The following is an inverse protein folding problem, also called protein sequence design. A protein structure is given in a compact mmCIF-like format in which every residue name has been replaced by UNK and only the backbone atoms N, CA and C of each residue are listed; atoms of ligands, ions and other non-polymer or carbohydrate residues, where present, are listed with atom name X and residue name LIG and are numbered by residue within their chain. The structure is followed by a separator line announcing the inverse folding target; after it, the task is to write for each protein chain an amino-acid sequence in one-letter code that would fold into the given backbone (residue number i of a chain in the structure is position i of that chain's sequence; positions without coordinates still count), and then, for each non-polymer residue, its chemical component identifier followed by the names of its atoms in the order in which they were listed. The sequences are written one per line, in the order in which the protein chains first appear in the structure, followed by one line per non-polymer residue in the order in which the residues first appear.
data_IF_301622181137
#
_entry.id   IF_301622181137
#
_cell.length_a   1.000
_cell.length_b   1.000
_cell.length_c   1.000
_cell.angle_alpha   90.00
_cell.angle_beta   90.00
_cell.angle_gamma   90.00
#
_symmetry.space_group_name_H-M   'P 1'
#
loop_
_entity.id
_entity.type
_entity.pdbx_description
1 polymer ?
#
# COMPACT_ATOMS: atom_id res chain seq x y z
N UNK A 1 4.79 0.70 2.83
CA UNK A 1 3.89 1.90 3.38
C UNK A 1 3.18 2.17 2.30
N UNK A 2 1.78 3.00 3.42
CA UNK A 2 0.78 3.18 2.29
C UNK A 2 -0.05 4.40 3.33
N UNK A 3 -1.03 5.10 2.50
CA UNK A 3 -1.92 5.64 3.18
C UNK A 3 -1.57 7.13 3.64
N UNK A 4 -0.61 8.13 3.22
CA UNK A 4 -0.17 8.66 3.62
C UNK A 4 -0.94 10.30 3.48
N UNK A 5 -2.09 9.97 2.20
CA UNK A 5 -3.25 11.16 2.60
C UNK A 5 -2.82 12.41 2.52
N UNK A 6 -1.46 13.35 1.75
CA UNK A 6 -1.29 14.14 1.20
C UNK A 6 0.00 14.86 2.28
N UNK A 7 0.34 13.60 3.66
CA UNK A 7 1.13 14.33 4.32
C UNK A 7 2.75 13.69 3.61
N UNK A 8 3.89 14.80 3.39
CA UNK A 8 4.80 14.64 3.18
C UNK A 8 5.87 14.25 3.88
N UNK A 9 5.62 14.63 5.49
CA UNK A 9 6.63 14.37 6.27
C UNK A 9 6.96 12.90 6.74
N UNK A 10 5.11 12.45 7.39
CA UNK A 10 5.39 11.34 7.67
C UNK A 10 5.91 10.33 6.26
N UNK A 11 6.03 10.45 4.74
CA UNK A 11 7.09 10.09 3.53
C UNK A 11 8.29 10.20 3.92
N UNK A 12 8.89 10.87 4.55
CA UNK A 12 10.12 11.30 4.56
C UNK A 12 11.03 10.98 5.43
N UNK A 13 9.96 10.66 6.96
CA UNK A 13 10.36 9.68 7.93
C UNK A 13 10.38 8.29 7.95
N UNK A 14 9.42 7.72 7.24
CA UNK A 14 9.46 5.82 6.75
C UNK A 14 10.80 6.14 5.60
N UNK A 15 11.01 6.99 4.51
CA UNK A 15 12.05 6.93 3.83
C UNK A 15 13.42 7.01 4.25
N UNK A 16 13.72 7.89 5.74
CA UNK A 16 14.64 7.60 6.03
C UNK A 16 15.33 6.56 6.79
N UNK A 17 13.90 5.87 7.63
CA UNK A 17 14.22 4.60 8.14
C UNK A 17 14.21 3.74 7.00
N UNK A 18 13.84 3.66 6.25
CA UNK A 18 14.07 2.29 5.03
C UNK A 18 15.30 2.28 4.54
N UNK A 19 16.04 3.74 4.53
CA UNK A 19 17.60 3.40 4.13
C UNK A 19 17.87 3.11 4.96
N UNK A 20 18.46 3.64 6.10
CA UNK A 20 18.88 3.55 7.06
C UNK A 20 18.91 1.39 7.72
N UNK A 21 17.96 1.06 7.28
CA UNK A 21 17.35 -0.90 7.37
C UNK A 21 18.34 -1.11 5.98
N UNK A 22 18.42 -0.30 5.24
CA UNK A 22 19.10 -0.97 4.02
C UNK A 22 18.32 -1.04 2.98
N UNK A 23 17.20 -0.97 2.96
CA UNK A 23 15.45 -1.52 1.80
C UNK A 23 16.08 -0.97 0.41
N UNK A 24 16.36 -2.19 -0.55
CA UNK A 24 16.76 -1.90 -1.70
C UNK A 24 15.57 -1.45 -2.62
N UNK A 25 14.21 -1.74 -2.24
CA UNK A 25 13.14 -0.62 -3.22
C UNK A 25 12.29 -1.19 -2.05
N UNK A 26 11.55 -0.10 -2.11
CA UNK A 26 10.19 0.80 -1.64
C UNK A 26 9.02 0.95 -2.63
N UNK A 27 7.79 0.81 -1.92
CA UNK A 27 6.79 0.42 -2.43
C UNK A 27 6.05 1.14 -1.87
N UNK A 28 5.07 2.18 -2.17
CA UNK A 28 3.85 3.07 -1.55
C UNK A 28 2.24 2.33 -1.99
N UNK A 29 1.50 1.84 -1.11
CA UNK A 29 0.40 1.11 -1.31
C UNK A 29 -1.01 1.52 -1.88
N UNK A 30 -0.30 2.74 -2.06
CA UNK A 30 -1.70 4.09 -2.53
C UNK A 30 -2.11 4.85 -1.70
N UNK A 31 -3.03 5.24 -2.08
CA UNK A 31 -3.59 7.16 -1.11
C UNK A 31 -2.35 7.85 -0.89
N UNK A 32 -1.57 8.08 -1.55
CA UNK A 32 -0.85 9.22 -1.80
C UNK A 32 -1.13 10.41 -0.67
N UNK A 33 -2.51 10.66 -2.27
CA UNK A 33 -2.90 11.85 -1.91
C UNK A 33 -3.91 11.58 -0.95
N UNK A 34 -4.56 13.50 -0.63
CA UNK A 34 -5.73 13.57 -0.08
C UNK A 34 -6.65 13.64 -1.32
N UNK A 35 -7.80 13.81 -1.40
CA UNK A 35 -8.70 13.81 -2.65
C UNK A 35 -9.62 15.41 -1.71
N UNK A 36 -9.20 15.37 -1.07
CA UNK A 36 -9.96 16.91 -0.02
C UNK A 36 -9.19 18.14 0.21
N UNK A 37 -8.03 17.57 0.34
CA UNK A 37 -6.93 18.47 0.01
C UNK A 37 -5.63 18.20 -1.21
N UNK A 38 -6.11 18.74 -2.61
CA UNK A 38 -5.32 18.36 -3.58
C UNK A 38 -4.02 18.90 -3.91
N UNK A 39 -4.07 20.40 -3.05
CA UNK A 39 -3.23 21.16 -3.53
C UNK A 39 -1.41 20.24 -2.82
N UNK A 40 -1.74 19.34 -2.13
CA UNK A 40 -0.98 18.46 -1.24
C UNK A 40 0.23 17.77 -2.25
N UNK A 41 -0.89 17.25 -2.96
CA UNK A 41 -0.53 16.11 -4.04
C UNK A 41 0.84 16.41 -4.22
N UNK A 42 1.01 17.43 -4.86
CA UNK A 42 2.09 17.63 -5.71
C UNK A 42 3.22 17.86 -4.91
N UNK A 43 3.55 17.83 -3.78
CA UNK A 43 5.13 17.76 -3.16
C UNK A 43 5.10 16.36 -2.73
N UNK A 44 4.12 15.51 -1.98
CA UNK A 44 4.10 13.85 -2.31
C UNK A 44 4.63 13.03 -3.17
N UNK A 45 4.01 13.88 -4.18
CA UNK A 45 4.34 12.79 -5.32
C UNK A 45 5.38 13.01 -5.37
N UNK A 46 5.88 14.02 -5.89
CA UNK A 46 7.51 14.54 -6.63
C UNK A 46 8.40 13.85 -5.39
N UNK A 47 7.96 13.86 -4.22
CA UNK A 47 9.20 13.54 -3.25
C UNK A 47 9.21 11.62 -3.17
N UNK A 48 7.97 11.09 -3.97
CA UNK A 48 8.26 9.78 -3.88
C UNK A 48 8.75 9.33 -5.35
N UNK A 49 8.32 10.18 -6.35
CA UNK A 49 9.46 10.17 -7.58
C UNK A 49 11.12 10.04 -7.46
N UNK A 50 11.31 11.13 -7.07
CA UNK A 50 12.76 11.89 -6.89
C UNK A 50 13.47 10.95 -5.65
N UNK A 51 12.95 9.60 -4.71
CA UNK A 51 13.57 8.56 -4.09
C UNK A 51 12.98 7.31 -5.06
N UNK A 52 12.19 7.79 -6.53
CA UNK A 52 12.28 6.29 -6.88
C UNK A 52 11.46 5.14 -6.19
N UNK A 53 9.94 5.78 -5.39
CA UNK A 53 9.32 4.67 -5.40
C UNK A 53 8.21 4.40 -6.19
N UNK A 54 8.21 2.87 -5.71
CA UNK A 54 7.13 2.10 -6.68
C UNK A 54 5.97 2.47 -6.19
N UNK A 55 5.21 3.12 -6.64
CA UNK A 55 3.68 3.19 -6.33
C UNK A 55 2.45 2.84 -6.79
N UNK A 56 1.52 2.53 -6.07
CA UNK A 56 0.12 1.51 -6.20
C UNK A 56 -0.66 2.73 -6.26
N UNK A 57 -1.71 2.88 -7.34
CA UNK A 57 -3.00 3.52 -7.36
C UNK A 57 -3.91 3.46 -6.33
N UNK A 58 -4.14 4.27 -5.42
CA UNK A 58 -4.95 4.48 -4.37
C UNK A 58 -6.63 4.85 -4.64
N UNK A 59 -7.60 4.96 -4.01
CA UNK A 59 -9.01 5.60 -4.42
C UNK A 59 -8.46 7.16 -3.87
N UNK A 60 -8.27 7.61 -3.20
CA UNK A 60 -7.90 9.14 -2.93
C UNK A 60 -6.97 9.20 -4.42
N UNK A 61 -5.88 8.58 -4.90
CA UNK A 61 -4.97 8.89 -6.10
C UNK A 61 -6.09 9.17 -7.28
N UNK A 62 -6.92 8.09 -7.65
CA UNK A 62 -8.02 7.99 -8.43
C UNK A 62 -8.83 9.43 -8.45
N UNK A 63 -9.09 9.52 -7.25
CA UNK A 63 -10.20 11.01 -6.86
C UNK A 63 -9.47 12.10 -7.81
N UNK A 64 -8.52 12.36 -7.46
CA UNK A 64 -7.48 13.19 -7.48
C UNK A 64 -7.24 13.20 -9.08
N UNK A 65 -7.17 12.31 -9.72
CA UNK A 65 -6.95 12.07 -11.52
C UNK A 65 -8.81 13.13 -12.27
N UNK A 66 -9.81 12.14 -11.39
CA UNK A 66 -11.05 12.30 -11.98
C UNK A 66 -11.68 13.56 -11.55
N UNK A 67 -11.54 14.75 -10.72
CA UNK A 67 -11.69 15.94 -10.36
C UNK A 67 -10.71 16.60 -11.06
N UNK A 68 -9.34 16.37 -11.45
CA UNK A 68 -8.94 17.43 -11.85
C UNK A 68 -8.06 17.74 -13.31
N UNK A 69 -7.77 16.61 -13.72
CA UNK A 69 -7.72 15.97 -14.95
C UNK A 69 -8.24 16.33 -15.97
N UNK A 70 -7.21 17.45 -16.88
CA UNK A 70 -8.03 18.37 -18.13
C UNK A 70 -8.42 19.62 -17.68
N UNK A 71 -9.16 19.94 -15.88
CA UNK A 71 -9.36 21.07 -15.56
C UNK A 71 -8.63 22.68 -16.34
N UNK A 72 -8.98 23.77 -16.28
CA UNK A 72 -8.34 24.71 -16.95
C UNK A 72 -7.54 25.26 -14.89
N UNK A 73 -8.37 25.22 -14.14
CA UNK A 73 -7.65 25.70 -12.50
C UNK A 73 -8.19 23.96 -11.67
N UNK A 74 -6.60 23.84 -11.52
CA UNK A 74 -6.28 22.63 -10.45
C UNK A 74 -5.42 23.44 -10.08
N UNK A 75 -5.42 22.68 -8.40
CA UNK A 75 -4.15 22.99 -7.48
C UNK A 75 -2.75 21.99 -7.85
N UNK A 76 -3.01 20.95 -8.82
CA UNK A 76 -2.30 19.98 -9.58
C UNK A 76 -1.68 19.79 -10.26
N UNK A 77 -0.39 20.03 -10.18
CA UNK A 77 0.28 20.46 -12.04
C UNK A 77 -0.05 19.05 -12.88
N UNK A 78 -0.31 19.77 -14.10
CA UNK A 78 -0.18 18.59 -14.89
C UNK A 78 0.25 17.63 -15.22
N UNK A 79 1.72 17.41 -14.77
CA UNK A 79 2.96 16.81 -14.65
C UNK A 79 2.44 15.29 -13.64
N UNK A 80 2.16 16.04 -12.45
CA UNK A 80 1.81 14.83 -11.24
C UNK A 80 0.12 14.18 -11.87
N UNK A 81 -0.63 15.02 -12.28
CA UNK A 81 -2.21 14.15 -13.14
C UNK A 81 -1.66 13.72 -13.83
N UNK A 82 -0.72 13.68 -14.38
CA UNK A 82 -0.16 12.59 -15.52
C UNK A 82 0.25 11.43 -15.03
N UNK A 83 0.99 11.70 -14.19
CA UNK A 83 2.08 10.89 -13.10
C UNK A 83 1.02 9.58 -12.49
N UNK A 84 0.20 10.55 -11.43
CA UNK A 84 -0.99 9.35 -11.17
C UNK A 84 -2.17 9.16 -12.00
N UNK A 85 -2.77 9.50 -13.38
CA UNK A 85 -3.21 8.74 -14.09
C UNK A 85 -2.29 6.97 -14.57
N UNK A 86 -0.90 7.25 -14.61
CA UNK A 86 -0.33 6.23 -15.24
C UNK A 86 -0.10 5.21 -14.19
N UNK A 87 -0.54 5.69 -12.75
CA UNK A 87 -0.23 4.36 -11.81
C UNK A 87 -0.48 3.30 -12.11
N UNK A 88 -0.09 2.38 -11.90
CA UNK A 88 -0.60 1.07 -11.87
C UNK A 88 -1.45 -0.18 -10.62
N UNK A 89 -2.17 -0.54 -10.80
CA UNK A 89 -3.32 -1.22 -9.68
C UNK A 89 -2.66 -2.38 -8.72
N UNK A 90 -1.69 -2.82 -9.48
CA UNK A 90 -0.83 -4.04 -8.72
C UNK A 90 0.64 -3.73 -9.42
N UNK A 91 1.52 -4.78 -8.75
CA UNK A 91 3.05 -4.94 -8.56
C UNK A 91 3.01 -6.48 -8.30
N UNK A 92 4.15 -6.51 -8.81
CA UNK A 92 4.68 -7.80 -8.06
C UNK A 92 6.34 -7.93 -7.90
N UNK A 93 6.62 -8.45 -6.76
CA UNK A 93 7.93 -8.97 -7.16
C UNK A 93 8.21 -10.45 -6.28
N UNK A 94 8.89 -11.67 -6.88
CA UNK A 94 8.83 -12.85 -6.68
C UNK A 94 6.98 -13.14 -5.99
N UNK A 95 7.25 -13.78 -4.83
CA UNK A 95 5.71 -14.41 -4.52
C UNK A 95 4.92 -13.21 -4.19
N UNK A 96 5.21 -11.96 -3.86
CA UNK A 96 4.29 -10.82 -3.41
C UNK A 96 3.96 -10.09 -3.91
N UNK A 97 2.44 -10.02 -4.06
CA UNK A 97 1.65 -8.81 -4.92
C UNK A 97 1.25 -7.91 -3.96
N UNK A 98 1.39 -6.42 -4.73
CA UNK A 98 1.35 -5.44 -3.86
C UNK A 98 0.08 -4.38 -4.52
N UNK A 99 -1.11 -4.26 -4.03
CA UNK A 99 -2.05 -3.80 -3.96
C UNK A 99 -2.47 -2.44 -3.17
N UNK A 100 -3.23 -1.71 -3.60
CA UNK A 100 -3.88 -0.87 -2.87
C UNK A 100 -5.36 -1.36 -1.40
N UNK A 101 -6.43 -2.34 -2.02
CA UNK A 101 -6.82 -2.71 -1.67
C UNK A 101 -7.30 -4.51 -1.82
N UNK A 102 -8.54 -4.24 -2.79
CA UNK A 102 -8.84 -6.04 -3.41
C UNK A 102 -7.84 -6.24 -4.74
N UNK A 103 -7.41 -7.96 -4.39
CA UNK A 103 -6.47 -8.32 -5.40
C UNK A 103 -7.42 -8.89 -6.77
N UNK A 104 -8.79 -8.78 -6.73
CA UNK A 104 -9.32 -9.25 -8.22
C UNK A 104 -9.86 -7.95 -9.11
N UNK A 105 -8.70 -7.63 -9.83
CA UNK A 105 -8.38 -6.43 -10.71
C UNK A 105 -9.42 -6.52 -11.53
N UNK A 106 -9.15 -7.78 -12.34
CA UNK A 106 -9.30 -8.20 -13.32
C UNK A 106 -10.98 -8.40 -13.64
N UNK A 107 -11.89 -8.46 -12.60
CA UNK A 107 -13.00 -8.16 -12.67
C UNK A 107 -13.44 -7.12 -11.93
N UNK A 108 -12.54 -6.26 -11.06
CA UNK A 108 -13.84 -5.28 -10.57
C UNK A 108 -12.53 -3.93 -10.95
N UNK A 109 -11.57 -3.66 -12.17
CA UNK A 109 -10.85 -2.70 -12.34
C UNK A 109 -10.47 -2.02 -11.47
N UNK A 110 -10.84 -0.64 -11.69
CA UNK A 110 -10.69 0.47 -10.73
C UNK A 110 -11.51 0.65 -9.56
N UNK A 111 -12.70 -0.11 -9.19
CA UNK A 111 -13.11 -0.83 -7.81
C UNK A 111 -12.45 -1.34 -7.05
N UNK A 112 -11.73 -2.46 -7.72
CA UNK A 112 -10.84 -2.87 -6.42
C UNK A 112 -10.03 -2.55 -5.09
N UNK A 113 -10.04 -0.85 -5.77
CA UNK A 113 -9.03 -0.05 -4.42
C UNK A 113 -10.08 0.76 -3.61
N UNK A 114 -11.13 0.07 -3.40
CA UNK A 114 -12.04 0.59 -2.81
C UNK A 114 -12.97 -0.45 -1.56
N UNK A 115 -12.84 -1.68 -2.46
CA UNK A 115 -13.57 -2.86 -1.41
C UNK A 115 -12.82 -3.15 0.08
N UNK A 116 -13.86 -3.85 0.82
CA UNK A 116 -12.99 -4.26 1.94
C UNK A 116 -12.55 -5.61 1.97
N UNK A 117 -11.45 -5.85 2.43
CA UNK A 117 -11.20 -7.46 2.79
C UNK A 117 -11.40 -7.88 3.81
N UNK A 118 -12.61 -8.60 3.50
CA UNK A 118 -13.35 -9.28 4.75
C UNK A 118 -12.66 -10.98 4.86
N UNK A 119 -13.28 -11.89 5.07
CA UNK A 119 -13.30 -13.43 5.51
C UNK A 119 -13.94 -14.25 4.19
N UNK A 120 -14.29 -13.54 3.50
CA UNK A 120 -14.85 -13.78 2.44
C UNK A 120 -13.74 -13.86 1.45
N UNK A 121 -13.42 -12.67 0.91
CA UNK A 121 -12.29 -12.25 0.53
C UNK A 121 -10.70 -13.13 0.48
N UNK A 122 -10.46 -13.21 1.96
CA UNK A 122 -9.45 -13.57 2.80
C UNK A 122 -9.20 -15.48 1.88
N UNK A 123 -10.25 -16.17 1.87
CA UNK A 123 -11.05 -17.30 1.61
C UNK A 123 -10.91 -17.46 0.17
N UNK A 124 -10.66 -16.50 -1.17
CA UNK A 124 -10.67 -16.31 -2.12
C UNK A 124 -9.82 -15.89 -2.42
N UNK A 125 -9.07 -15.03 -1.88
CA UNK A 125 -7.31 -14.70 -2.48
C UNK A 125 -6.73 -15.91 -1.90
N UNK A 126 -6.77 -16.92 -1.09
CA UNK A 126 -6.43 -17.65 -0.58
C UNK A 126 -6.19 -18.85 -1.39
N UNK A 127 -7.35 -18.98 -1.98
CA UNK A 127 -7.91 -20.30 -3.04
C UNK A 127 -6.92 -19.86 -4.80
N UNK A 128 -7.55 -18.32 -4.98
CA UNK A 128 -6.91 -18.20 -6.62
C UNK A 128 -5.25 -17.66 -6.29
N UNK A 129 -5.00 -17.61 -5.01
CA UNK A 129 -3.56 -16.85 -5.20
C UNK A 129 -2.74 -17.63 -4.38
N UNK A 130 -2.46 -19.39 -4.33
CA UNK A 130 -1.86 -19.98 -3.53
C UNK A 130 -0.37 -20.05 -3.69
N UNK A 131 0.36 -19.92 -2.52
CA UNK A 131 1.43 -19.51 -2.19
C UNK A 131 2.02 -17.93 -2.65
N UNK A 132 1.34 -16.80 -2.64
CA UNK A 132 1.17 -15.88 -2.40
C UNK A 132 1.41 -14.71 -1.17
N UNK A 133 1.90 -13.50 -0.79
CA UNK A 133 1.84 -13.12 -0.24
C UNK A 133 0.95 -11.37 -0.75
N UNK A 134 -0.17 -11.26 0.13
CA UNK A 134 -0.24 -9.96 -0.43
C UNK A 134 -0.39 -9.21 0.50
N UNK A 135 0.49 -7.73 -0.07
CA UNK A 135 0.74 -6.54 0.76
C UNK A 135 -0.54 -5.59 0.29
N UNK A 136 -0.73 -4.81 1.19
CA UNK A 136 -2.32 -3.91 0.89
C UNK A 136 -2.13 -2.47 2.13
N UNK A 137 -2.71 -1.27 1.51
CA UNK A 137 -2.83 -0.12 2.27
C UNK A 137 -4.80 -0.50 3.01
N UNK A 138 -5.03 0.82 2.69
CA UNK A 138 -6.49 1.31 2.46
C UNK A 138 -7.25 1.04 4.10
N UNK A 139 -7.57 0.13 4.84
CA UNK A 139 -7.59 -0.15 5.87
C UNK A 139 -7.29 0.87 7.10
N UNK A 140 -6.28 1.36 6.71
CA UNK A 140 -4.94 1.81 7.98
C UNK A 140 -5.31 0.87 9.39
N UNK A 141 -5.20 0.15 9.84
CA UNK A 141 -4.96 -1.02 10.60
C UNK A 141 -3.92 -2.07 10.10
N UNK A 142 -2.73 -2.26 10.57
CA UNK A 142 -1.88 -2.93 10.68
C UNK A 142 -2.42 -4.65 11.10
N UNK A 143 -2.40 -5.37 9.82
CA UNK A 143 -2.50 -6.93 10.25
C UNK A 143 -2.12 -7.96 9.11
N UNK A 144 -1.94 -9.76 9.82
CA UNK A 144 -1.87 -10.51 9.02
C UNK A 144 -2.85 -11.53 8.87
N UNK A 145 -3.42 -11.80 7.91
CA UNK A 145 -4.44 -12.61 7.74
C UNK A 145 -4.04 -13.72 6.96
N UNK A 146 -4.44 -14.90 7.27
CA UNK A 146 -4.24 -16.43 6.45
C UNK A 146 -5.57 -17.41 6.96
N UNK A 147 -5.41 -18.07 6.50
CA UNK A 147 -5.95 -19.61 6.73
C UNK A 147 -5.43 -20.70 7.14
N UNK A 148 -6.17 -21.03 8.60
CA UNK A 148 -6.07 -21.83 9.59
C UNK A 148 -7.43 -22.99 9.24
N UNK A 149 -6.78 -24.18 8.00
CA UNK A 149 -7.82 -24.90 7.88
C UNK A 149 -9.23 -23.79 7.21
N UNK A 150 -10.18 -24.10 7.48
CA UNK A 150 -10.77 -23.77 6.84
C UNK A 150 -11.44 -21.95 7.29
N UNK A 151 -10.82 -21.69 8.67
CA UNK A 151 -10.80 -20.71 9.63
C UNK A 151 -10.09 -19.32 8.91
N UNK A 152 -10.30 -18.02 8.82
CA UNK A 152 -9.36 -17.43 8.58
C UNK A 152 -8.87 -16.75 10.37
N UNK A 153 -7.88 -16.72 10.24
CA UNK A 153 -6.70 -16.05 11.53
C UNK A 153 -6.73 -14.60 11.31
N UNK A 154 -6.60 -13.92 12.31
CA UNK A 154 -5.56 -12.27 12.16
C UNK A 154 -4.97 -12.50 13.24
N UNK A 155 -3.84 -10.98 13.54
CA UNK A 155 -2.91 -11.10 14.30
C UNK A 155 -1.97 -9.71 13.80
N UNK A 156 -2.41 -8.75 14.52
CA UNK A 156 -1.93 -7.45 14.17
C UNK A 156 0.15 -7.45 14.85
N UNK A 157 0.79 -7.32 13.74
CA UNK A 157 1.94 -6.96 14.23
C UNK A 157 2.38 -5.94 14.89
N UNK A 158 3.18 -6.46 16.48
CA UNK A 158 3.50 -5.00 16.98
C UNK A 158 4.55 -4.88 16.39
N UNK A 159 5.17 -3.29 16.70
CA UNK A 159 6.14 -2.69 16.24
C UNK A 159 7.42 -3.32 16.98
N UNK A 160 8.59 -3.34 16.09
CA UNK A 160 9.61 -3.65 16.28
C UNK A 160 9.88 -4.77 16.33
N UNK A 161 8.62 -5.88 16.17
CA UNK A 161 9.35 -7.59 16.20
C UNK A 161 8.41 -8.33 15.25
N UNK A 162 9.49 -8.93 14.53
CA UNK A 162 9.62 -10.06 13.42
C UNK A 162 8.22 -10.90 13.19
N UNK A 163 7.86 -11.04 12.59
CA UNK A 163 7.28 -11.62 12.46
C UNK A 163 6.98 -12.83 10.83
N UNK A 164 7.01 -14.02 11.12
CA UNK A 164 7.49 -15.12 10.38
C UNK A 164 6.18 -15.21 9.51
N UNK A 165 6.10 -15.39 7.96
CA UNK A 165 5.22 -15.64 7.23
C UNK A 165 5.29 -16.99 6.90
N UNK A 166 5.91 -17.40 6.67
CA UNK A 166 6.80 -18.63 6.34
C UNK A 166 5.15 -19.78 6.39
N UNK A 167 4.94 -20.11 7.51
CA UNK A 167 3.92 -20.80 7.55
C UNK A 167 2.38 -20.24 7.64
N UNK A 168 2.18 -19.48 7.16
CA UNK A 168 0.81 -18.84 7.00
C UNK A 168 0.91 -17.99 5.32
N UNK A 169 1.66 -18.38 4.45
CA UNK A 169 1.47 -18.33 2.86
C UNK A 169 0.94 -19.43 2.76
N UNK A 170 -0.59 -19.22 1.90
CA UNK A 170 -0.92 -17.54 1.59
C UNK A 170 -1.83 -17.22 2.53
N UNK A 171 -1.11 -15.46 2.44
CA UNK A 171 -1.51 -14.50 3.79
C UNK A 171 -1.73 -12.90 3.19
N UNK A 172 -2.61 -11.98 3.57
CA UNK A 172 -2.82 -10.91 3.18
C UNK A 172 -2.39 -10.50 4.51
N UNK A 173 -1.44 -9.16 3.93
CA UNK A 173 -0.49 -7.88 5.11
C UNK A 173 -1.05 -6.80 5.07
N UNK A 174 -1.73 -6.29 5.81
CA UNK A 174 -2.19 -4.76 6.04
C UNK A 174 -1.14 -3.74 6.63
N UNK A 175 -0.25 -2.68 5.56
CA UNK A 175 0.66 -2.31 6.67
C UNK A 175 0.36 -1.18 7.26
N UNK A 176 -0.43 -1.37 7.69
CA UNK A 176 -0.96 0.07 8.45
C UNK A 176 -0.63 1.63 7.35
N UNK A 177 -1.11 2.84 8.04
CA UNK A 177 -0.88 4.41 7.40
C UNK A 177 0.01 4.51 8.02
N UNK A 178 0.78 5.64 6.76
CA UNK A 178 1.48 6.74 7.44
C UNK A 178 0.98 7.78 8.35
N UNK A 179 -0.37 8.25 8.42
CA UNK A 179 -1.14 9.36 8.66
C UNK A 179 -1.27 8.41 10.67
N UNK A 180 -0.82 7.32 10.40
CA UNK A 180 -0.77 7.02 11.87
C UNK A 180 0.39 6.55 12.61
N UNK A 181 1.37 7.07 11.47
CA UNK A 181 2.81 6.51 12.41
C UNK A 181 3.39 5.47 11.73
N UNK A 182 3.15 4.86 10.95
CA UNK A 182 3.17 3.44 10.81
C UNK A 182 3.36 3.10 9.48
N UNK A 183 4.96 2.28 9.29
CA UNK A 183 5.09 1.32 8.45
C UNK A 183 5.65 0.47 8.52
N UNK A 184 6.44 -0.34 7.11
CA UNK A 184 6.13 -2.02 7.61
C UNK A 184 7.96 -2.21 6.34
N UNK A 185 8.65 -3.47 6.80
CA UNK A 185 9.78 -3.64 6.07
C UNK A 185 9.54 -5.25 6.21
N UNK A 186 9.34 -5.47 4.90
CA UNK A 186 9.43 -7.25 4.30
C UNK A 186 10.65 -7.85 3.84
N UNK A 187 11.00 -8.43 4.55
CA UNK A 187 12.44 -9.48 4.41
C UNK A 187 12.43 -10.60 3.38
N UNK A 188 12.18 -10.83 2.38
CA UNK A 188 11.55 -11.49 1.13
C UNK A 188 12.64 -13.13 1.24
N UNK A 189 13.88 -13.30 1.72
CA UNK A 189 14.77 -14.76 1.95
C UNK A 189 14.34 -14.91 3.35
N UNK A 190 13.83 -14.58 4.37
CA UNK A 190 13.23 -15.08 5.41
C UNK A 190 11.97 -15.02 5.54
N UNK A 191 11.12 -14.18 4.65
CA UNK A 191 9.50 -14.68 4.80
C UNK A 191 9.04 -13.80 6.03
N UNK A 192 9.65 -13.07 6.50
CA UNK A 192 9.35 -12.21 7.65
C UNK A 192 8.79 -10.50 7.27
N UNK A 193 7.97 -9.84 8.26
CA UNK A 193 7.92 -8.38 8.13
C UNK A 193 8.44 -8.01 9.81
N UNK A 194 8.73 -6.43 9.46
CA UNK A 194 8.85 -5.94 10.68
C UNK A 194 7.63 -4.60 10.80
N UNK A 195 6.61 -4.66 11.65
CA UNK A 195 5.88 -3.25 11.68
C UNK A 195 6.54 -2.39 12.60
N UNK A 196 7.16 -0.95 11.67
CA UNK A 196 7.56 0.08 12.67
C UNK A 196 6.95 1.47 13.00
N UNK A 197 7.11 1.86 14.35
CA UNK A 197 6.72 3.21 14.29
C UNK A 197 7.58 4.37 14.15
N UNK A 198 7.02 5.13 13.05
CA UNK A 198 7.61 6.80 12.62
C UNK A 198 7.09 7.42 13.30
N UNK A 199 8.00 8.95 13.75
CA UNK A 199 7.73 9.64 14.64
C UNK A 199 7.15 10.97 14.09
#
# INVERSE_FOLDING_TARGET
MADSHGQADPIRDALAVFSEAGCRSVYHLGDVCDSTHPETANACVRLLQERRVKIIKGNNDQAIVANHLGRAKSPVSPEVLQALKKLELVKYYQNAMFIHSLPFIRELGLSSMIGTMGPQEIHRFCKEFPGHILFRGHSHNPEVAWLQGRQVRVQPPSAGVQLNLSERIPCVVTCGALTRGMCMIWHPEGNYIESLLIR
#
